data_IF_029446420980
#
_entry.id   IF_029446420980
#
_cell.length_a   1.000
_cell.length_b   1.000
_cell.length_c   1.000
_cell.angle_alpha   90.00
_cell.angle_beta   90.00
_cell.angle_gamma   90.00
#
_symmetry.space_group_name_H-M   'P 1'
#
loop_
_entity.id
_entity.type
_entity.pdbx_description
1 polymer ?
#
# COMPACT_ATOMS: atom_id res chain seq x y z
N UNK A 1 47.01 48.71 7.49
CA UNK A 1 45.91 48.61 8.02
C UNK A 1 44.84 47.16 7.10
N UNK A 2 45.03 47.67 5.50
CA UNK A 2 43.65 46.74 4.46
C UNK A 2 44.13 45.49 4.31
N UNK A 3 45.65 45.28 3.96
CA UNK A 3 46.22 43.75 3.74
C UNK A 3 45.88 43.00 4.98
N UNK A 4 46.33 43.80 6.36
CA UNK A 4 46.05 42.70 7.32
C UNK A 4 44.71 41.87 7.53
N UNK A 5 43.62 43.50 7.30
CA UNK A 5 42.11 42.88 7.26
C UNK A 5 41.93 41.80 6.24
N UNK A 6 42.55 41.86 5.07
CA UNK A 6 41.81 41.00 3.64
C UNK A 6 43.15 39.42 4.46
N UNK A 7 44.08 39.56 4.87
CA UNK A 7 44.45 38.23 5.45
C UNK A 7 43.74 37.20 6.55
N UNK A 8 43.54 38.30 7.64
CA UNK A 8 42.37 37.79 8.59
C UNK A 8 41.10 37.30 8.14
N UNK A 9 40.35 37.89 7.34
CA UNK A 9 38.96 36.93 6.86
C UNK A 9 39.63 36.12 5.59
N UNK A 10 40.95 35.73 4.90
CA UNK A 10 41.20 35.05 4.42
C UNK A 10 41.45 34.32 5.17
N UNK A 11 41.85 34.05 6.88
CA UNK A 11 42.26 32.82 7.52
C UNK A 11 40.66 32.33 8.14
N UNK A 12 39.99 33.09 8.66
CA UNK A 12 38.89 32.99 8.97
C UNK A 12 37.81 32.35 8.24
N UNK A 13 37.65 32.49 6.90
CA UNK A 13 37.01 31.77 5.57
C UNK A 13 38.17 30.24 5.66
N UNK A 14 39.06 30.03 6.01
CA UNK A 14 39.80 28.62 5.81
C UNK A 14 39.08 27.84 6.70
N UNK A 15 39.19 28.75 7.74
CA UNK A 15 38.26 27.87 8.77
C UNK A 15 36.84 27.33 8.50
N UNK A 16 36.43 27.78 8.13
CA UNK A 16 35.16 27.10 7.47
C UNK A 16 34.75 25.71 6.23
N UNK A 17 36.50 25.63 5.70
CA UNK A 17 36.30 24.31 4.89
C UNK A 17 36.85 23.15 5.26
N UNK A 18 36.47 23.31 6.93
CA UNK A 18 36.83 22.20 7.33
C UNK A 18 35.95 21.51 7.73
N UNK A 19 34.46 21.16 6.72
CA UNK A 19 33.76 20.58 6.97
C UNK A 19 33.47 18.93 6.06
N UNK A 20 33.26 18.09 6.54
CA UNK A 20 33.14 16.66 6.24
C UNK A 20 34.32 15.47 7.05
N UNK A 21 34.19 15.48 8.39
CA UNK A 21 34.65 14.39 9.02
C UNK A 21 34.12 13.01 9.37
N UNK A 22 32.82 13.16 8.73
CA UNK A 22 31.64 11.89 8.95
C UNK A 22 31.54 11.42 7.42
N UNK A 23 32.61 10.89 6.80
CA UNK A 23 32.29 10.22 6.14
C UNK A 23 32.43 8.98 6.14
N UNK A 24 31.62 7.73 5.82
CA UNK A 24 31.95 6.11 6.39
C UNK A 24 31.86 5.66 4.73
N UNK A 25 33.31 5.21 4.69
CA UNK A 25 33.31 4.41 3.45
C UNK A 25 32.27 3.56 3.12
N UNK A 26 31.83 3.09 1.85
CA UNK A 26 30.73 2.12 1.31
C UNK A 26 31.40 1.03 2.03
N UNK A 27 32.61 0.47 1.69
CA UNK A 27 32.74 -1.15 1.80
C UNK A 27 32.68 -1.57 3.41
N UNK A 28 32.66 -0.22 4.53
CA UNK A 28 32.69 0.05 6.02
C UNK A 28 31.17 -0.52 6.39
N UNK A 29 30.33 -0.33 5.67
CA UNK A 29 28.95 -0.01 6.11
C UNK A 29 28.07 -1.45 5.62
N UNK A 30 27.50 -1.83 6.65
CA UNK A 30 26.15 -2.99 5.88
C UNK A 30 24.98 -2.47 5.75
N UNK A 31 25.17 -2.44 4.47
CA UNK A 31 23.65 -1.78 4.06
C UNK A 31 22.33 -1.96 3.77
N UNK A 32 21.31 -1.63 5.10
CA UNK A 32 20.21 -2.47 5.35
C UNK A 32 18.97 -2.01 4.05
N UNK A 33 18.68 -3.18 3.40
CA UNK A 33 17.84 -2.93 2.07
C UNK A 33 16.27 -3.33 2.47
N UNK A 34 16.26 -4.46 3.80
CA UNK A 34 15.03 -4.73 4.23
C UNK A 34 15.11 -4.78 5.63
N UNK A 35 14.38 -4.35 6.68
CA UNK A 35 13.68 -4.77 7.77
C UNK A 35 12.51 -5.43 7.95
N UNK A 36 12.24 -6.55 8.81
CA UNK A 36 11.56 -7.01 9.27
C UNK A 36 11.12 -7.69 10.63
N UNK A 37 9.51 -6.98 10.87
CA UNK A 37 8.92 -7.40 12.27
C UNK A 37 7.93 -8.57 12.39
N UNK A 38 8.38 -9.23 13.38
CA UNK A 38 7.78 -10.47 13.67
C UNK A 38 7.33 -10.39 15.32
N UNK A 39 6.25 -11.23 15.23
CA UNK A 39 5.45 -11.38 16.52
C UNK A 39 6.29 -11.87 18.35
N UNK A 40 6.24 -10.86 18.74
CA UNK A 40 7.17 -11.51 20.24
C UNK A 40 6.86 -13.03 19.99
N UNK A 41 8.13 -13.29 20.88
CA UNK A 41 8.89 -14.80 21.52
C UNK A 41 9.18 -14.48 22.40
N UNK A 42 8.44 -14.81 23.80
CA UNK A 42 9.05 -14.92 25.04
C UNK A 42 9.24 -13.45 25.24
N UNK A 43 8.20 -12.80 24.90
CA UNK A 43 8.40 -11.01 24.88
C UNK A 43 9.22 -10.33 24.52
N UNK A 44 10.10 -10.78 23.73
CA UNK A 44 10.72 -10.37 23.19
C UNK A 44 10.89 -10.23 21.14
N UNK A 45 10.95 -8.64 20.98
CA UNK A 45 10.22 -8.57 19.37
C UNK A 45 11.60 -9.27 18.32
N UNK A 46 11.24 -10.32 17.40
CA UNK A 46 11.56 -10.41 16.52
C UNK A 46 12.28 -9.65 15.37
N UNK A 47 13.37 -8.80 15.11
CA UNK A 47 13.53 -8.11 13.86
C UNK A 47 14.41 -8.88 13.08
N UNK A 48 14.30 -9.10 11.99
CA UNK A 48 14.91 -9.06 10.42
C UNK A 48 15.65 -8.06 9.59
N UNK A 49 17.06 -8.23 9.40
CA UNK A 49 17.65 -7.42 8.77
C UNK A 49 18.38 -8.28 7.46
N UNK A 50 17.98 -7.54 6.34
CA UNK A 50 18.90 -8.35 5.03
C UNK A 50 19.94 -6.76 4.66
N UNK A 51 20.84 -7.34 4.39
CA UNK A 51 21.71 -6.23 3.20
C UNK A 51 22.11 -7.36 2.30
N UNK A 52 22.82 -6.72 1.15
CA UNK A 52 23.26 -6.88 -0.13
C UNK A 52 24.78 -7.61 0.36
N UNK A 53 25.28 -8.61 -0.08
CA UNK A 53 26.05 -9.20 -0.35
C UNK A 53 27.34 -8.38 -2.27
N UNK A 54 28.53 -7.52 -1.47
CA UNK A 54 28.87 -6.93 -3.30
C UNK A 54 30.41 -7.95 -3.31
N UNK A 55 30.30 -9.27 -3.41
CA UNK A 55 31.53 -10.32 -3.85
C UNK A 55 30.64 -11.06 -4.64
N UNK A 56 31.44 -10.80 -5.97
CA UNK A 56 30.68 -11.45 -7.30
C UNK A 56 31.14 -13.08 -7.37
N UNK A 57 32.09 -13.48 -6.21
CA UNK A 57 32.24 -14.73 -6.14
C UNK A 57 31.16 -15.91 -5.22
N UNK A 58 29.85 -15.55 -4.61
CA UNK A 58 29.35 -15.55 -3.88
C UNK A 58 27.53 -15.46 -4.63
N UNK A 59 27.32 -17.25 -4.93
CA UNK A 59 25.80 -17.89 -5.11
C UNK A 59 24.70 -16.73 -4.76
N UNK A 60 24.66 -16.60 -2.92
CA UNK A 60 24.18 -15.96 -2.59
C UNK A 60 24.30 -14.29 -1.99
N UNK A 61 23.58 -13.37 -2.99
CA UNK A 61 24.08 -12.15 -3.54
C UNK A 61 23.26 -11.14 -2.13
N UNK A 62 22.80 -11.57 -0.93
CA UNK A 62 22.16 -11.23 0.00
C UNK A 62 22.75 -12.15 1.70
N UNK A 63 22.87 -11.27 2.37
CA UNK A 63 23.20 -11.93 4.05
C UNK A 63 21.79 -11.44 4.62
N UNK A 64 21.30 -12.47 5.64
CA UNK A 64 20.52 -12.11 6.72
C UNK A 64 20.09 -12.39 8.14
N UNK A 65 20.34 -11.48 8.77
CA UNK A 65 20.15 -11.17 10.27
C UNK A 65 18.82 -11.55 11.23
N UNK A 66 19.10 -12.14 11.87
CA UNK A 66 17.95 -12.02 13.01
C UNK A 66 18.36 -11.72 14.33
N UNK A 67 17.64 -10.64 14.88
CA UNK A 67 18.13 -10.33 16.56
C UNK A 67 16.28 -10.41 17.47
N UNK A 68 16.89 -11.22 18.90
CA UNK A 68 15.62 -11.23 19.64
C UNK A 68 15.92 -10.03 20.89
N UNK A 69 15.16 -9.15 20.55
CA UNK A 69 15.23 -7.79 21.36
C UNK A 69 14.07 -7.11 21.61
N UNK A 70 14.43 -6.33 22.50
CA UNK A 70 13.16 -5.69 23.05
C UNK A 70 12.54 -4.11 22.34
N UNK A 71 13.53 -3.35 21.25
CA UNK A 71 13.50 -2.52 20.70
C UNK A 71 13.98 -2.64 19.31
N UNK A 72 13.60 -1.74 18.28
CA UNK A 72 13.93 -1.81 16.86
C UNK A 72 16.07 -1.06 17.38
N UNK A 73 16.38 0.01 18.07
CA UNK A 73 17.17 0.47 17.74
C UNK A 73 18.48 -0.58 18.80
N UNK A 74 17.65 -1.68 19.94
CA UNK A 74 18.55 -3.00 20.42
C UNK A 74 19.38 -4.01 19.46
N UNK A 75 18.51 -3.87 18.17
CA UNK A 75 18.24 -4.41 17.14
C UNK A 75 19.31 -4.48 16.05
N UNK A 76 19.56 -3.01 16.20
CA UNK A 76 20.68 -2.40 15.31
C UNK A 76 22.00 -2.67 15.96
N UNK A 77 22.26 -2.12 17.23
CA UNK A 77 23.25 -2.44 18.03
C UNK A 77 23.61 -4.01 17.61
N UNK A 78 22.93 -5.08 17.90
CA UNK A 78 23.10 -6.67 17.85
C UNK A 78 23.65 -6.99 16.62
N UNK A 79 22.88 -6.28 15.06
CA UNK A 79 23.09 -6.73 13.75
C UNK A 79 24.93 -5.84 13.79
N UNK A 80 25.17 -4.40 14.30
CA UNK A 80 26.51 -4.03 14.54
C UNK A 80 27.50 -5.47 15.09
N UNK A 81 27.14 -5.86 15.71
CA UNK A 81 28.07 -7.23 16.73
C UNK A 81 28.40 -8.36 15.88
N UNK A 82 27.28 -8.44 14.61
CA UNK A 82 27.56 -9.40 13.96
C UNK A 82 27.69 -9.37 12.41
N UNK A 83 27.94 -8.34 12.38
CA UNK A 83 28.00 -7.83 10.53
C UNK A 83 29.36 -7.24 10.18
N UNK A 84 30.01 -7.58 9.05
CA UNK A 84 31.34 -6.90 9.05
C UNK A 84 31.31 -5.23 8.44
N UNK A 85 30.39 -4.87 8.64
CA UNK A 85 30.57 -3.47 8.68
C UNK A 85 29.44 -2.41 9.48
N UNK A 86 29.62 -1.33 9.37
CA UNK A 86 28.60 -0.75 10.12
C UNK A 86 27.20 -0.49 9.57
N UNK A 87 25.82 -1.06 10.40
CA UNK A 87 24.68 -0.89 9.72
C UNK A 87 24.23 0.77 9.40
N UNK A 88 24.15 0.64 8.16
CA UNK A 88 23.14 1.49 7.58
C UNK A 88 21.57 0.99 7.00
N UNK A 89 20.67 2.22 7.93
CA UNK A 89 19.50 1.95 7.48
C UNK A 89 19.10 3.33 5.95
N UNK A 90 19.98 4.21 5.66
CA UNK A 90 20.02 5.30 4.68
C UNK A 90 19.36 5.23 3.05
N UNK A 91 19.70 3.19 3.10
CA UNK A 91 18.73 2.93 1.61
C UNK A 91 17.87 1.63 1.54
N UNK A 92 17.00 1.64 3.23
CA UNK A 92 16.29 1.15 3.82
C UNK A 92 15.11 0.95 2.45
N UNK A 93 14.44 -0.21 1.51
CA UNK A 93 13.75 -0.09 0.58
C UNK A 93 12.27 -0.87 0.81
N UNK A 94 12.22 -1.35 1.89
CA UNK A 94 11.44 -2.18 2.37
C UNK A 94 11.38 -2.02 3.90
N UNK A 95 10.06 -2.22 4.28
CA UNK A 95 9.73 -2.80 5.97
C UNK A 95 8.79 -3.43 6.13
N UNK A 96 9.19 -4.91 6.26
CA UNK A 96 7.79 -5.76 6.03
C UNK A 96 7.42 -5.97 7.94
N UNK A 97 5.96 -6.37 8.15
CA UNK A 97 5.74 -6.28 9.11
C UNK A 97 4.53 -7.88 8.96
N UNK A 98 4.86 -8.90 9.91
CA UNK A 98 3.82 -9.85 10.01
C UNK A 98 2.52 -9.34 10.33
N UNK A 99 1.50 -10.39 10.01
CA UNK A 99 0.20 -9.39 9.99
C UNK A 99 -0.03 -9.97 11.25
N UNK A 100 0.56 -11.51 12.22
CA UNK A 100 0.68 -11.00 13.65
C UNK A 100 1.24 -10.12 14.48
N UNK A 101 2.16 -10.14 14.10
CA UNK A 101 3.07 -8.38 14.29
C UNK A 101 1.77 -7.12 14.75
N UNK A 102 1.55 -7.26 13.68
CA UNK A 102 0.50 -6.22 13.57
C UNK A 102 -0.84 -6.10 14.31
N UNK A 103 -1.48 -7.45 14.27
CA UNK A 103 -2.40 -7.44 15.02
C UNK A 103 -2.25 -7.30 16.35
N UNK A 104 -0.99 -7.67 17.32
CA UNK A 104 -0.76 -7.41 18.57
C UNK A 104 -0.21 -6.35 19.08
N UNK A 105 0.56 -5.71 18.42
CA UNK A 105 1.71 -4.72 18.66
C UNK A 105 1.29 -3.21 17.75
N UNK A 106 1.02 -3.26 16.23
CA UNK A 106 0.63 -2.44 15.62
C UNK A 106 1.89 -2.04 15.05
N UNK A 107 1.88 -1.15 14.07
CA UNK A 107 3.32 -0.71 13.86
C UNK A 107 4.30 0.33 14.24
N UNK A 108 3.11 1.64 14.88
CA UNK A 108 3.51 2.65 15.38
C UNK A 108 4.87 3.19 15.94
N UNK A 109 4.39 2.16 17.50
CA UNK A 109 5.20 2.19 18.47
C UNK A 109 6.33 1.57 17.87
N UNK A 110 7.15 1.03 16.94
CA UNK A 110 8.72 0.27 16.42
C UNK A 110 8.79 1.40 15.27
N UNK A 111 8.46 2.84 14.92
CA UNK A 111 8.80 3.56 14.21
C UNK A 111 10.02 4.47 14.36
N UNK A 112 9.23 4.57 15.45
CA UNK A 112 9.97 6.02 16.01
C UNK A 112 11.67 6.54 15.67
N UNK A 113 12.17 5.03 15.76
CA UNK A 113 13.34 5.01 15.29
C UNK A 113 14.02 5.66 13.83
N UNK A 114 13.13 5.64 12.98
CA UNK A 114 13.29 6.15 11.47
C UNK A 114 12.54 7.02 11.79
N UNK A 115 11.39 7.61 12.49
CA UNK A 115 11.30 9.30 12.13
C UNK A 115 12.28 9.98 13.01
N UNK A 116 13.21 9.69 13.85
CA UNK A 116 14.07 10.74 14.10
C UNK A 116 15.51 10.29 13.97
N UNK A 117 15.58 9.60 12.84
CA UNK A 117 16.75 9.63 11.92
C UNK A 117 16.78 10.38 10.95
N UNK A 118 17.87 11.17 10.77
CA UNK A 118 17.79 12.81 9.82
C UNK A 118 18.02 12.10 8.68
N UNK A 119 18.88 10.76 8.40
CA UNK A 119 19.76 10.42 7.12
C UNK A 119 18.46 9.60 6.18
N UNK A 120 17.43 9.23 7.15
CA UNK A 120 15.99 8.26 6.51
C UNK A 120 15.53 9.32 5.63
N UNK A 121 15.44 8.71 4.12
CA UNK A 121 14.66 9.48 2.74
C UNK A 121 13.63 9.54 3.20
N UNK A 122 12.30 8.57 4.16
CA UNK A 122 11.27 7.97 4.01
C UNK A 122 10.24 7.28 2.88
N UNK A 123 11.82 7.17 1.92
CA UNK A 123 11.08 6.61 1.12
C UNK A 123 10.62 4.68 1.18
N UNK A 124 11.06 4.30 1.88
CA UNK A 124 10.88 2.51 2.11
C UNK A 124 9.30 2.16 2.17
N UNK A 125 9.04 1.13 1.66
CA UNK A 125 7.79 0.86 1.42
C UNK A 125 7.40 -0.07 2.69
N UNK A 126 6.08 0.32 2.59
CA UNK A 126 5.49 -0.36 4.47
C UNK A 126 4.97 -1.73 3.61
N UNK A 127 4.83 -3.04 3.97
CA UNK A 127 4.36 -4.31 3.25
C UNK A 127 3.99 -5.03 4.41
N UNK A 128 2.53 -5.52 4.40
CA UNK A 128 2.57 -6.57 5.60
C UNK A 128 2.76 -7.86 4.93
N UNK A 129 2.97 -9.16 5.52
CA UNK A 129 3.33 -9.76 5.36
C UNK A 129 2.21 -10.89 6.37
N UNK A 130 1.45 -11.76 5.37
CA UNK A 130 0.50 -12.64 5.33
C UNK A 130 0.84 -14.26 5.50
N UNK A 131 1.91 -14.20 7.08
CA UNK A 131 2.90 -15.56 7.30
C UNK A 131 3.67 -15.13 8.29
N UNK A 132 4.46 -15.41 8.49
CA UNK A 132 5.70 -14.74 9.41
C UNK A 132 6.60 -14.71 8.17
N UNK A 133 7.57 -13.52 8.80
CA UNK A 133 8.63 -13.02 8.07
C UNK A 133 9.86 -13.85 7.43
N UNK A 134 9.96 -15.28 8.48
CA UNK A 134 11.03 -16.11 8.16
C UNK A 134 10.43 -16.70 6.48
N UNK A 135 9.44 -17.05 6.60
CA UNK A 135 8.99 -17.81 5.11
C UNK A 135 9.34 -16.88 4.16
N UNK A 136 9.29 -15.55 3.83
CA UNK A 136 9.53 -14.62 2.67
C UNK A 136 11.77 -14.79 2.77
N UNK A 137 11.88 -14.55 4.04
CA UNK A 137 13.26 -13.83 4.03
C UNK A 137 14.07 -14.98 4.27
N UNK A 138 14.32 -15.99 4.03
CA UNK A 138 14.31 -17.53 4.28
C UNK A 138 15.18 -18.64 3.06
N UNK A 139 13.39 -17.76 2.01
CA UNK A 139 13.20 -18.82 1.25
C UNK A 139 14.30 -18.51 -0.20
N UNK A 140 14.98 -19.32 -0.52
CA UNK A 140 15.96 -19.12 -1.76
C UNK A 140 14.45 -19.26 -3.03
N UNK A 141 14.13 -18.56 -3.19
CA UNK A 141 13.47 -17.76 -4.85
C UNK A 141 14.11 -17.89 -5.82
N UNK A 142 14.52 -19.52 -6.77
CA UNK A 142 15.64 -19.78 -7.73
C UNK A 142 14.60 -18.96 -8.54
N UNK A 143 15.91 -18.53 -9.76
CA UNK A 143 15.53 -17.75 -11.09
C UNK A 143 14.78 -16.13 -10.56
N UNK A 144 15.06 -15.84 -9.47
CA UNK A 144 15.04 -14.63 -9.05
C UNK A 144 15.94 -13.80 -8.96
N UNK A 145 15.94 -12.09 -8.87
CA UNK A 145 16.46 -11.49 -8.28
C UNK A 145 17.01 -11.66 -7.21
N UNK A 146 18.47 -10.38 -6.41
CA UNK A 146 18.28 -10.79 -4.56
C UNK A 146 17.29 -10.37 -4.48
N UNK A 147 16.80 -11.10 -3.18
CA UNK A 147 15.56 -10.84 -2.43
C UNK A 147 14.72 -9.47 -1.99
N UNK A 148 15.44 -8.45 -1.97
CA UNK A 148 15.36 -7.04 -1.80
C UNK A 148 14.79 -6.16 -3.51
N UNK A 149 15.65 -6.73 -4.46
CA UNK A 149 15.40 -6.72 -5.33
C UNK A 149 13.66 -6.91 -6.05
N UNK A 150 14.27 -8.28 -5.82
CA UNK A 150 12.65 -9.19 -5.95
C UNK A 150 11.63 -8.19 -4.95
N UNK A 151 11.75 -8.70 -4.12
CA UNK A 151 10.49 -8.01 -3.11
C UNK A 151 10.06 -6.07 -4.29
N UNK A 152 11.16 -5.68 -3.85
CA UNK A 152 10.41 -4.16 -4.37
C UNK A 152 9.88 -4.44 -5.65
N UNK A 153 10.55 -4.63 -6.62
CA UNK A 153 10.12 -4.99 -8.03
C UNK A 153 8.61 -5.42 -8.20
N UNK A 154 8.56 -6.50 -7.54
CA UNK A 154 7.08 -6.78 -6.98
C UNK A 154 6.41 -6.46 -6.40
N UNK A 155 6.32 -5.55 -5.36
CA UNK A 155 5.35 -4.23 -4.89
C UNK A 155 5.38 -3.09 -6.06
N UNK A 156 6.50 -2.66 -6.71
CA UNK A 156 6.42 -2.03 -7.85
C UNK A 156 5.40 -1.59 -8.81
N UNK A 157 5.37 -3.33 -9.45
CA UNK A 157 4.92 -3.92 -10.58
C UNK A 157 3.46 -4.08 -10.49
N UNK A 158 2.77 -4.42 -9.06
CA UNK A 158 1.69 -4.57 -8.59
C UNK A 158 1.34 -3.47 -8.27
N UNK A 159 1.57 -2.07 -7.96
CA UNK A 159 1.15 -0.63 -8.05
C UNK A 159 1.04 -0.02 -9.08
N UNK A 160 1.84 -0.40 -10.47
CA UNK A 160 1.19 -0.09 -11.43
C UNK A 160 -0.05 -0.72 -11.82
N UNK A 161 -0.22 -1.79 -11.93
CA UNK A 161 -1.47 -2.97 -11.87
C UNK A 161 -2.53 -2.50 -11.23
N UNK A 162 -2.41 -1.92 -10.43
CA UNK A 162 -3.82 -1.30 -9.02
C UNK A 162 -4.22 -2.44 -8.30
N UNK A 163 -3.13 -3.21 -7.98
CA UNK A 163 -3.62 -4.76 -7.48
C UNK A 163 -3.13 -4.54 -5.69
N UNK A 164 -2.39 -3.80 -5.42
CA UNK A 164 -2.31 -3.39 -3.90
C UNK A 164 -2.14 -1.74 -4.35
N UNK A 165 -2.28 -1.22 -2.63
CA UNK A 165 -1.96 0.24 -2.44
C UNK A 165 -0.78 0.57 -2.63
N UNK A 166 0.00 1.41 -2.05
CA UNK A 166 1.42 1.81 -2.71
C UNK A 166 1.48 3.05 -1.53
N UNK A 167 2.18 2.34 -0.23
CA UNK A 167 2.17 3.18 1.21
C UNK A 167 3.51 3.40 1.00
N UNK A 168 4.17 4.48 1.20
CA UNK A 168 5.61 4.43 1.61
C UNK A 168 5.66 5.10 2.90
N UNK A 169 7.08 4.94 3.91
CA UNK A 169 7.14 5.10 5.25
C UNK A 169 6.73 6.69 5.23
N UNK A 170 6.82 7.55 4.58
CA UNK A 170 6.36 8.83 4.56
C UNK A 170 4.66 9.13 4.73
N UNK A 171 4.32 8.40 3.50
CA UNK A 171 2.69 8.32 3.64
C UNK A 171 1.98 7.60 4.24
N UNK A 172 3.06 6.55 5.04
CA UNK A 172 2.16 5.63 6.56
C UNK A 172 2.31 6.99 7.49
N UNK A 173 3.37 7.82 7.47
CA UNK A 173 2.88 8.61 8.89
C UNK A 173 1.74 9.55 8.67
N UNK A 174 1.84 10.02 7.79
CA UNK A 174 0.85 11.23 7.22
C UNK A 174 -0.58 10.56 7.30
N UNK A 175 -0.72 9.22 7.09
CA UNK A 175 -1.97 9.04 7.01
C UNK A 175 -2.51 8.25 8.39
N UNK A 176 -1.26 7.80 9.53
CA UNK A 176 -1.38 7.85 10.77
C UNK A 176 -1.97 8.74 11.30
N UNK A 177 -1.10 10.27 11.08
CA UNK A 177 -1.52 11.44 11.87
C UNK A 177 -2.58 12.41 11.40
N UNK A 178 -3.44 11.79 10.15
CA UNK A 178 -4.23 12.61 10.13
C UNK A 178 -5.49 11.65 10.17
N UNK A 179 -6.32 12.49 10.79
CA UNK A 179 -7.19 12.28 12.08
C UNK A 179 -8.74 11.62 10.97
N UNK A 180 -8.61 12.14 9.92
CA UNK A 180 -9.64 12.34 8.51
C UNK A 180 -9.55 10.42 7.71
N UNK A 181 -8.56 9.80 8.10
CA UNK A 181 -8.13 8.46 7.22
C UNK A 181 -7.55 7.65 8.24
N UNK A 182 -7.32 6.11 7.51
CA UNK A 182 -6.64 5.14 8.31
C UNK A 182 -6.43 4.72 7.33
N UNK A 183 -4.81 4.16 7.92
CA UNK A 183 -3.51 3.57 6.76
C UNK A 183 -4.14 2.40 6.37
N UNK A 184 -3.59 2.42 4.98
CA UNK A 184 -3.26 1.41 3.93
C UNK A 184 -2.02 1.13 3.32
N UNK A 185 -1.33 -0.19 3.72
CA UNK A 185 -0.14 -1.06 2.97
C UNK A 185 -0.35 -2.09 2.07
N UNK A 186 0.59 -2.43 1.09
CA UNK A 186 0.53 -3.46 0.19
C UNK A 186 0.84 -4.89 1.33
N UNK A 187 0.28 -5.70 1.18
CA UNK A 187 0.31 -6.70 1.32
C UNK A 187 0.70 -8.31 0.27
N UNK A 188 1.40 -8.71 0.98
CA UNK A 188 1.86 -10.50 0.20
C UNK A 188 2.37 -11.65 1.10
N UNK A 189 2.00 -12.35 0.41
CA UNK A 189 2.11 -13.75 1.11
C UNK A 189 3.34 -14.58 0.55
N UNK A 190 3.88 -16.03 1.45
CA UNK A 190 4.55 -16.92 0.36
C UNK A 190 3.59 -17.77 0.24
N UNK A 191 3.84 -17.97 -1.88
CA UNK A 191 3.24 -18.48 -2.74
C UNK A 191 4.13 -20.17 -2.53
N UNK A 192 3.95 -20.65 -3.50
CA UNK A 192 4.45 -22.29 -3.62
C UNK A 192 6.11 -22.22 -3.75
N UNK A 193 6.29 -21.35 -5.17
CA UNK A 193 7.53 -21.15 -5.52
C UNK A 193 7.79 -19.94 -5.86
N UNK A 194 7.33 -18.60 -5.43
CA UNK A 194 7.36 -17.43 -5.15
C UNK A 194 7.15 -16.74 -3.86
N UNK A 195 6.62 -15.02 -4.19
CA UNK A 195 5.95 -14.30 -3.21
C UNK A 195 4.86 -13.89 -4.38
N UNK A 196 3.44 -13.82 -3.59
CA UNK A 196 2.54 -13.38 -4.20
C UNK A 196 1.74 -11.86 -3.20
N UNK A 197 1.65 -10.91 -4.22
CA UNK A 197 1.01 -9.93 -4.10
C UNK A 197 -0.43 -10.30 -3.97
N UNK A 198 -1.33 -10.22 -2.54
CA UNK A 198 -2.74 -10.52 -2.08
C UNK A 198 -2.89 -9.48 -2.26
N UNK A 199 -2.80 -8.35 -2.22
CA UNK A 199 -4.02 -6.97 -2.12
C UNK A 199 -3.48 -6.20 -1.33
N UNK A 200 -4.38 -5.70 -0.27
CA UNK A 200 -3.85 -4.59 0.72
C UNK A 200 -4.47 -5.07 2.21
N UNK A 201 -3.52 -4.87 2.92
CA UNK A 201 -3.39 -4.63 4.66
C UNK A 201 -4.38 -3.26 4.72
N UNK A 202 -5.48 -3.32 5.47
CA UNK A 202 -6.38 -2.03 6.69
C UNK A 202 -5.97 -2.05 7.35
N UNK A 203 -5.36 -0.82 8.10
CA UNK A 203 -4.84 -0.72 9.39
C UNK A 203 -5.70 0.12 10.23
N UNK A 204 -5.77 0.42 12.00
CA UNK A 204 -6.10 1.88 12.35
C UNK A 204 -5.08 2.58 12.48
N UNK A 205 -5.38 4.02 13.10
CA UNK A 205 -4.20 4.48 13.13
C UNK A 205 -2.78 4.38 14.08
N UNK A 206 -3.25 3.36 14.88
CA UNK A 206 -2.36 3.09 15.10
C UNK A 206 -1.22 1.46 14.58
N UNK A 207 -1.47 1.72 13.44
CA UNK A 207 -0.83 0.76 12.51
C UNK A 207 -1.40 -1.22 12.93
N UNK A 208 -1.97 -0.68 13.78
CA UNK A 208 -3.35 -2.50 14.23
C UNK A 208 -3.69 -2.99 12.86
N UNK A 209 -3.63 -4.14 12.35
CA UNK A 209 -4.28 -4.51 11.64
C UNK A 209 -5.59 -5.19 11.80
N UNK A 210 -6.34 -4.76 10.75
CA UNK A 210 -7.70 -4.79 10.73
C UNK A 210 -7.82 -6.13 9.99
N UNK A 211 -7.82 -6.01 8.71
CA UNK A 211 -8.56 -6.81 7.66
C UNK A 211 -7.63 -6.49 6.39
N UNK A 212 -7.72 -7.92 5.96
CA UNK A 212 -6.79 -7.20 4.11
C UNK A 212 -8.18 -7.14 3.23
N UNK A 213 -7.62 -7.02 2.27
CA UNK A 213 -8.46 -6.63 0.97
C UNK A 213 -7.86 -7.29 -0.46
N UNK A 214 -8.45 -8.25 -1.06
CA UNK A 214 -7.93 -8.92 -2.64
C UNK A 214 -7.55 -7.80 -3.67
N UNK A 215 -7.10 -8.59 -4.61
CA UNK A 215 -6.14 -7.48 -5.74
C UNK A 215 -7.43 -6.27 -6.33
N UNK A 216 -8.87 -7.18 -6.23
CA UNK A 216 -9.94 -6.36 -6.83
C UNK A 216 -10.28 -5.50 -6.38
N UNK A 217 -10.39 -5.96 -4.81
CA UNK A 217 -11.28 -4.82 -3.92
C UNK A 217 -9.88 -3.83 -3.65
N UNK A 218 -8.85 -4.19 -3.96
CA UNK A 218 -7.52 -3.17 -3.78
C UNK A 218 -7.84 -1.64 -5.32
N UNK A 219 -8.18 -2.78 -6.20
CA UNK A 219 -8.29 -1.41 -7.41
C UNK A 219 -9.28 -0.95 -7.22
N UNK A 220 -10.72 -1.21 -6.75
CA UNK A 220 -11.64 -0.36 -6.07
C UNK A 220 -11.58 0.82 -5.12
N UNK A 221 -10.90 0.08 -3.88
CA UNK A 221 -10.14 1.02 -2.87
C UNK A 221 -9.64 2.28 -3.94
N UNK A 222 -8.12 1.90 -4.85
CA UNK A 222 -8.12 2.91 -5.61
C UNK A 222 -8.74 4.02 -6.41
N UNK A 223 -9.54 3.18 -6.93
CA UNK A 223 -10.84 3.81 -7.55
C UNK A 223 -11.14 5.15 -6.70
N UNK A 224 -11.79 4.37 -5.48
CA UNK A 224 -12.86 5.31 -4.85
C UNK A 224 -12.02 6.35 -4.23
N UNK A 225 -10.05 6.16 -4.16
CA UNK A 225 -9.22 7.29 -3.31
C UNK A 225 -9.11 8.58 -4.54
N UNK A 226 -9.10 7.91 -5.93
CA UNK A 226 -8.51 8.86 -7.33
C UNK A 226 -7.17 8.57 -7.22
N UNK A 227 -6.75 7.21 -6.70
CA UNK A 227 -5.08 7.25 -6.60
C UNK A 227 -5.15 6.07 -8.01
N UNK A 228 -5.45 5.44 -8.64
CA UNK A 228 -5.21 4.41 -9.68
C UNK A 228 -4.60 5.12 -10.54
N UNK A 229 -4.08 3.99 -10.87
CA UNK A 229 -3.15 4.24 -12.43
C UNK A 229 -4.40 3.51 -13.79
N UNK A 230 -4.54 4.81 -14.78
CA UNK A 230 -5.41 4.38 -15.74
C UNK A 230 -4.73 3.73 -16.89
N UNK A 231 -5.16 2.76 -17.28
CA UNK A 231 -6.07 1.71 -16.99
C UNK A 231 -6.15 0.86 -15.94
N UNK A 232 -7.43 0.63 -15.39
CA UNK A 232 -7.45 -0.21 -14.56
C UNK A 232 -8.00 -1.24 -15.24
N UNK A 233 -7.44 -2.52 -15.07
CA UNK A 233 -8.20 -3.83 -15.57
C UNK A 233 -9.31 -4.02 -14.10
N UNK A 234 -10.37 -4.35 -14.85
CA UNK A 234 -11.31 -4.77 -13.77
C UNK A 234 -11.97 -6.30 -14.40
N UNK A 235 -12.30 -7.20 -14.16
CA UNK A 235 -12.68 -8.67 -14.14
C UNK A 235 -14.32 -8.54 -13.25
N UNK A 236 -15.04 -8.29 -13.70
CA UNK A 236 -16.29 -8.68 -13.03
C UNK A 236 -17.29 -10.10 -13.11
N UNK A 237 -17.83 -10.95 -12.08
CA UNK A 237 -19.21 -11.24 -12.62
C UNK A 237 -20.44 -10.74 -13.11
N UNK A 238 -20.83 -11.73 -13.88
CA UNK A 238 -22.28 -11.06 -14.21
C UNK A 238 -23.13 -12.17 -13.83
N UNK A 239 -24.37 -12.17 -13.08
CA UNK A 239 -25.44 -13.36 -13.23
C UNK A 239 -25.64 -13.96 -14.62
N UNK A 240 -25.41 -15.16 -14.80
CA UNK A 240 -25.70 -15.91 -15.78
C UNK A 240 -27.34 -15.70 -16.60
N UNK A 241 -27.86 -15.67 -15.21
CA UNK A 241 -29.55 -15.41 -15.89
C UNK A 241 -29.84 -14.34 -16.41
N UNK A 242 -28.97 -13.35 -16.64
CA UNK A 242 -28.90 -12.01 -17.06
C UNK A 242 -28.57 -12.12 -18.81
N UNK A 243 -27.81 -12.89 -19.05
CA UNK A 243 -27.02 -12.87 -20.39
C UNK A 243 -27.15 -14.51 -21.04
N UNK A 244 -26.97 -14.45 -22.36
CA UNK A 244 -26.85 -15.56 -23.32
C UNK A 244 -25.49 -16.36 -22.81
N UNK A 245 -25.74 -17.42 -21.93
CA UNK A 245 -24.12 -17.50 -21.21
C UNK A 245 -23.70 -18.78 -21.91
N UNK A 246 -21.99 -18.85 -22.00
CA UNK A 246 -21.17 -19.91 -22.77
C UNK A 246 -20.91 -20.83 -21.49
N UNK A 247 -21.52 -21.68 -21.91
CA UNK A 247 -21.37 -23.28 -20.94
C UNK A 247 -19.61 -23.46 -20.41
N UNK A 248 -19.03 -23.17 -21.54
CA UNK A 248 -17.63 -23.69 -21.65
C UNK A 248 -16.57 -22.43 -20.52
N UNK A 249 -17.10 -21.44 -20.32
CA UNK A 249 -16.40 -20.43 -19.94
C UNK A 249 -17.06 -19.84 -18.35
N UNK A 250 -17.56 -20.80 -18.11
CA UNK A 250 -18.30 -20.46 -16.07
C UNK A 250 -17.34 -20.87 -15.46
N UNK A 251 -17.39 -20.61 -13.78
CA UNK A 251 -17.01 -21.21 -13.06
C UNK A 251 -17.90 -21.46 -12.39
N UNK A 252 -17.06 -22.32 -11.14
CA UNK A 252 -17.98 -23.44 -10.56
C UNK A 252 -19.36 -22.87 -9.83
N UNK A 253 -19.53 -22.08 -10.05
CA UNK A 253 -21.18 -21.48 -9.42
C UNK A 253 -21.90 -20.77 -10.21
N UNK A 254 -21.62 -21.31 -11.80
CA UNK A 254 -22.52 -20.83 -13.25
C UNK A 254 -22.28 -19.47 -13.08
N UNK A 255 -21.65 -18.61 -12.63
CA UNK A 255 -21.05 -16.93 -13.36
C UNK A 255 -20.61 -16.84 -14.43
N UNK A 256 -21.32 -15.73 -15.58
CA UNK A 256 -20.14 -14.99 -16.70
C UNK A 256 -19.33 -14.21 -16.31
N UNK A 257 -18.83 -13.89 -16.89
CA UNK A 257 -17.26 -12.80 -16.62
C UNK A 257 -17.52 -11.59 -17.52
N UNK A 258 -17.41 -10.20 -17.62
CA UNK A 258 -16.91 -9.34 -18.19
C UNK A 258 -15.60 -8.70 -17.62
N UNK A 259 -14.19 -8.60 -18.35
CA UNK A 259 -13.35 -7.72 -18.29
C UNK A 259 -13.17 -6.34 -19.24
N UNK A 260 -13.21 -5.36 -17.86
CA UNK A 260 -13.09 -4.10 -18.30
C UNK A 260 -11.67 -3.11 -18.09
N UNK A 261 -11.49 -2.52 -19.24
CA UNK A 261 -10.17 -1.41 -18.77
C UNK A 261 -10.89 -0.06 -18.80
N UNK A 262 -11.06 0.54 -17.18
CA UNK A 262 -11.45 1.73 -16.87
C UNK A 262 -10.00 2.92 -17.43
N UNK A 263 -10.48 3.67 -18.52
CA UNK A 263 -9.53 4.34 -19.45
C UNK A 263 -9.72 5.64 -18.45
N UNK A 264 -10.49 6.09 -17.75
CA UNK A 264 -10.77 7.56 -17.51
C UNK A 264 -11.80 7.57 -15.81
N UNK A 265 -11.28 8.06 -15.06
CA UNK A 265 -12.14 8.12 -13.40
C UNK A 265 -12.40 9.63 -13.27
N UNK A 266 -13.51 10.09 -13.75
CA UNK A 266 -13.91 11.58 -12.45
C UNK A 266 -14.83 11.35 -11.83
N UNK A 267 -14.35 11.71 -10.55
CA UNK A 267 -14.81 11.78 -9.40
C UNK A 267 -15.53 12.91 -8.50
N UNK A 268 -16.60 12.87 -8.19
CA UNK A 268 -16.89 13.90 -7.22
C UNK A 268 -17.78 13.41 -6.05
N UNK A 269 -17.39 13.94 -4.66
CA UNK A 269 -17.91 13.80 -3.45
C UNK A 269 -18.71 14.96 -2.71
N UNK A 270 -20.21 14.67 -2.17
CA UNK A 270 -20.61 15.48 -1.69
C UNK A 270 -20.91 15.02 -0.21
N UNK A 271 -20.02 15.80 0.38
CA UNK A 271 -20.74 15.37 1.94
C UNK A 271 -21.33 16.23 2.59
N UNK A 272 -22.41 15.94 4.00
CA UNK A 272 -23.64 16.97 4.16
C UNK A 272 -23.26 15.94 5.90
N UNK A 273 -24.33 16.87 6.81
CA UNK A 273 -24.24 16.18 7.83
C UNK A 273 -26.06 16.42 8.01
N UNK A 274 -27.02 15.47 8.29
CA UNK A 274 -28.54 14.87 8.51
C UNK A 274 -28.78 14.07 9.59
N UNK A 275 -29.77 13.97 10.48
CA UNK A 275 -30.29 12.77 10.99
C UNK A 275 -28.86 12.42 11.51
N UNK A 276 -28.09 12.79 12.23
CA UNK A 276 -27.19 13.22 13.37
C UNK A 276 -26.17 11.89 12.85
N UNK A 277 -25.94 12.08 11.63
CA UNK A 277 -24.76 11.44 10.87
C UNK A 277 -24.42 11.91 9.86
N UNK A 278 -22.79 11.40 9.25
CA UNK A 278 -22.44 12.21 7.73
C UNK A 278 -23.06 11.52 7.06
N UNK A 279 -22.98 12.18 5.62
CA UNK A 279 -23.79 11.62 4.74
C UNK A 279 -22.70 11.92 3.20
N UNK A 280 -21.75 10.60 2.45
CA UNK A 280 -21.29 10.89 1.50
C UNK A 280 -22.18 10.67 0.03
N UNK A 281 -22.09 11.52 -1.00
CA UNK A 281 -22.83 11.15 -2.26
C UNK A 281 -21.77 11.18 -3.24
N UNK A 282 -20.94 9.83 -3.87
CA UNK A 282 -19.98 9.56 -4.30
C UNK A 282 -20.31 9.86 -5.89
N UNK A 283 -20.65 10.69 -6.63
CA UNK A 283 -20.47 10.36 -7.97
C UNK A 283 -19.52 9.98 -8.92
N UNK A 284 -19.53 9.07 -9.72
CA UNK A 284 -18.47 8.60 -10.54
C UNK A 284 -18.46 8.47 -12.10
N UNK A 285 -18.19 9.72 -13.09
CA UNK A 285 -18.00 9.26 -14.21
C UNK A 285 -17.37 8.53 -14.99
N UNK A 286 -16.82 7.03 -15.36
CA UNK A 286 -15.63 6.42 -15.79
C UNK A 286 -16.28 6.10 -17.63
N UNK A 287 -14.85 6.44 -18.46
CA UNK A 287 -15.01 5.83 -19.83
C UNK A 287 -13.78 4.26 -19.61
N UNK A 288 -14.63 3.40 -20.31
CA UNK A 288 -13.95 2.28 -20.10
C UNK A 288 -14.27 1.61 -21.59
N UNK A 289 -12.82 0.71 -21.59
CA UNK A 289 -13.12 -0.29 -22.86
C UNK A 289 -13.55 -1.78 -22.54
N UNK A 290 -14.08 -2.43 -23.41
CA UNK A 290 -14.45 -3.67 -22.82
C UNK A 290 -12.86 -4.76 -23.80
N UNK A 291 -12.72 -5.40 -22.62
CA UNK A 291 -11.25 -6.35 -23.13
C UNK A 291 -11.86 -8.33 -23.65
N UNK A 292 -12.61 -8.39 -22.35
CA UNK A 292 -12.92 -9.56 -22.97
C UNK A 292 -14.67 -9.92 -22.14
N UNK A 293 -15.68 -10.87 -22.89
CA UNK A 293 -17.05 -11.29 -22.10
C UNK A 293 -16.82 -12.64 -22.47
N UNK A 294 -17.21 -13.56 -21.52
CA UNK A 294 -17.20 -14.64 -21.50
C UNK A 294 -18.60 -15.49 -22.04
N UNK A 295 -19.87 -14.65 -22.48
CA UNK A 295 -21.01 -15.02 -22.63
C UNK A 295 -21.42 -14.41 -24.15
N UNK A 296 -22.25 -15.31 -24.78
CA UNK A 296 -22.82 -14.10 -26.25
C UNK A 296 -23.55 -13.04 -26.11
N UNK A 297 -23.14 -12.19 -26.71
CA UNK A 297 -23.49 -10.99 -26.38
C UNK A 297 -23.29 -9.97 -28.03
N UNK A 298 -23.74 -9.38 -29.17
CA UNK A 298 -23.81 -8.35 -30.00
C UNK A 298 -23.66 -7.61 -29.28
N UNK A 299 -21.95 -6.68 -29.49
CA UNK A 299 -21.71 -5.68 -28.45
C UNK A 299 -22.30 -4.56 -29.32
N UNK A 300 -22.59 -4.45 -30.62
CA UNK A 300 -23.39 -3.56 -31.50
C UNK A 300 -24.87 -3.21 -31.18
N UNK A 301 -25.44 -3.97 -30.84
CA UNK A 301 -26.74 -4.03 -30.93
C UNK A 301 -26.94 -4.10 -29.40
N UNK A 302 -25.88 -4.59 -28.40
CA UNK A 302 -26.80 -4.58 -26.99
C UNK A 302 -26.09 -3.65 -25.84
N UNK A 303 -25.32 -3.13 -26.52
CA UNK A 303 -24.07 -1.96 -25.67
C UNK A 303 -24.90 -1.42 -24.46
N UNK A 304 -26.01 -0.80 -24.97
CA UNK A 304 -27.05 -0.48 -23.95
C UNK A 304 -27.30 -1.43 -22.13
N UNK A 305 -27.65 -2.89 -23.14
CA UNK A 305 -27.94 -3.33 -22.17
C UNK A 305 -26.37 -4.13 -20.82
N UNK A 306 -25.43 -4.32 -21.96
CA UNK A 306 -24.30 -4.56 -21.51
C UNK A 306 -23.85 -3.40 -20.35
N UNK A 307 -23.99 -1.81 -20.77
CA UNK A 307 -23.27 -0.59 -19.91
C UNK A 307 -24.29 -0.75 -18.61
N UNK A 308 -25.75 -1.53 -18.95
CA UNK A 308 -26.68 -0.89 -17.72
C UNK A 308 -25.90 -1.88 -16.81
N UNK A 309 -25.67 -3.97 -17.08
CA UNK A 309 -24.90 -4.97 -16.59
C UNK A 309 -23.64 -4.37 -15.55
N UNK A 310 -22.51 -3.79 -16.62
CA UNK A 310 -21.67 -3.40 -15.82
C UNK A 310 -22.02 -2.25 -14.68
N UNK A 311 -22.46 -1.05 -14.79
CA UNK A 311 -23.02 -0.32 -13.95
C UNK A 311 -23.84 -1.20 -12.67
N UNK A 312 -24.85 -1.30 -13.17
CA UNK A 312 -25.42 -2.04 -11.71
C UNK A 312 -24.15 -3.15 -10.66
N UNK A 313 -22.76 -3.76 -11.39
CA UNK A 313 -22.63 -4.48 -10.80
C UNK A 313 -21.37 -3.90 -10.27
N UNK A 314 -20.72 -2.77 -11.30
CA UNK A 314 -19.21 -1.98 -10.11
C UNK A 314 -20.20 -1.29 -9.47
N UNK A 315 -21.25 -0.93 -9.33
CA UNK A 315 -22.08 0.03 -8.45
C UNK A 315 -22.02 -0.89 -7.09
N UNK A 316 -22.99 -2.21 -7.09
CA UNK A 316 -23.05 -3.22 -6.05
C UNK A 316 -21.50 -2.74 -5.40
N UNK A 317 -20.79 -3.75 -5.86
CA UNK A 317 -19.27 -3.78 -5.51
C UNK A 317 -18.09 -3.05 -5.14
N UNK A 318 -18.76 -1.41 -5.53
CA UNK A 318 -18.09 -0.38 -4.82
C UNK A 318 -18.62 -0.09 -3.20
N UNK A 319 -20.16 -0.38 -3.48
CA UNK A 319 -21.11 0.24 -2.12
C UNK A 319 -20.73 -1.02 -1.12
N UNK A 320 -20.48 -2.09 -1.63
CA UNK A 320 -20.34 -3.50 -0.56
C UNK A 320 -19.17 -3.42 -0.27
N UNK A 321 -18.05 -2.85 -0.48
CA UNK A 321 -16.45 -2.65 -0.37
C UNK A 321 -16.46 -1.65 1.03
N UNK A 322 -17.14 -0.33 0.46
CA UNK A 322 -17.78 0.54 1.19
C UNK A 322 -18.05 0.32 2.71
N UNK A 323 -19.44 -0.79 2.99
CA UNK A 323 -20.13 -1.01 3.83
C UNK A 323 -19.18 -2.23 4.52
N UNK A 324 -18.11 -2.74 3.82
CA UNK A 324 -17.55 -4.06 4.45
C UNK A 324 -16.70 -3.60 5.11
N UNK A 325 -15.63 -2.47 4.72
CA UNK A 325 -14.71 -1.36 5.50
C UNK A 325 -14.70 -0.67 6.87
N UNK A 326 -16.23 -0.20 6.38
CA UNK A 326 -16.77 0.87 7.39
C UNK A 326 -17.34 -0.22 8.80
N UNK A 327 -17.85 -1.14 8.53
CA UNK A 327 -17.84 -2.53 9.69
C UNK A 327 -16.88 -2.80 10.92
N UNK A 328 -15.48 -2.79 10.05
CA UNK A 328 -14.52 -2.37 10.36
C UNK A 328 -14.01 -1.44 11.45
N UNK A 329 -14.60 -0.61 11.02
CA UNK A 329 -14.39 1.37 11.59
C UNK A 329 -13.00 1.75 11.07
N UNK A 330 -13.13 1.56 9.35
CA UNK A 330 -11.55 2.15 9.32
C UNK A 330 -12.54 2.82 7.60
N UNK A 331 -10.92 4.15 7.69
CA UNK A 331 -11.71 5.30 6.61
C UNK A 331 -10.27 5.36 5.68
N UNK A 332 -10.13 4.23 4.89
CA UNK A 332 -8.76 4.30 4.25
C UNK A 332 -9.21 5.33 3.10
N UNK A 333 -10.53 5.75 2.49
CA UNK A 333 -10.74 6.62 1.76
C UNK A 333 -10.67 8.31 1.77
N UNK A 334 -11.03 8.18 2.92
CA UNK A 334 -10.61 9.59 3.52
C UNK A 334 -11.45 10.74 3.38
N UNK A 335 -13.10 10.00 4.00
CA UNK A 335 -14.09 10.59 3.56
C UNK A 335 -13.95 11.71 5.24
N UNK A 336 -13.17 11.80 5.83
CA UNK A 336 -13.29 12.38 7.12
C UNK A 336 -12.19 13.98 6.50
N UNK A 337 -11.33 13.64 5.46
CA UNK A 337 -11.11 14.85 4.95
C UNK A 337 -12.17 15.68 4.67
N UNK A 338 -12.70 14.96 3.55
CA UNK A 338 -14.22 15.87 3.35
C UNK A 338 -15.50 16.27 4.44
N UNK A 339 -15.17 15.66 5.42
CA UNK A 339 -16.17 16.17 6.70
C UNK A 339 -15.60 17.13 7.39
N UNK A 340 -14.25 16.94 7.78
CA UNK A 340 -13.60 18.40 7.82
C UNK A 340 -13.31 19.29 7.19
N UNK A 341 -13.48 19.03 6.03
CA UNK A 341 -13.43 20.24 5.08
C UNK A 341 -14.85 21.10 4.88
N UNK A 342 -15.83 20.68 4.87
CA UNK A 342 -17.34 20.55 4.46
C UNK A 342 -18.13 20.60 5.57
N UNK A 343 -17.97 19.99 7.14
CA UNK A 343 -18.72 20.08 8.18
C UNK A 343 -17.41 19.78 9.17
N UNK A 344 -17.34 21.18 9.50
CA UNK A 344 -15.97 21.19 10.38
C UNK A 344 -16.76 21.32 12.03
N UNK A 345 -17.86 21.84 11.89
CA UNK A 345 -18.34 21.65 13.36
C UNK A 345 -18.23 20.54 14.05
N UNK A 346 -19.49 19.59 13.08
CA UNK A 346 -19.91 18.08 13.10
C UNK A 346 -18.45 17.51 13.44
N UNK A 347 -17.62 17.42 12.47
CA UNK A 347 -16.48 17.13 12.70
C UNK A 347 -15.78 16.97 13.70
N UNK A 348 -15.48 18.19 14.18
CA UNK A 348 -14.56 18.68 15.34
C UNK A 348 -14.76 17.86 16.77
N UNK A 349 -16.63 17.41 16.86
CA UNK A 349 -16.82 16.63 17.91
C UNK A 349 -16.50 15.40 17.94
N UNK A 350 -16.03 14.76 16.87
CA UNK A 350 -15.75 13.41 16.44
C UNK A 350 -14.35 13.33 15.91
N UNK A 351 -13.73 14.03 15.96
CA UNK A 351 -12.41 13.85 15.28
C UNK A 351 -11.26 12.88 15.61
N UNK A 352 -11.86 12.51 17.34
CA UNK A 352 -10.42 11.70 18.07
C UNK A 352 -10.83 10.56 17.66
N UNK A 353 -12.19 10.02 17.29
CA UNK A 353 -13.12 8.72 17.15
C UNK A 353 -13.76 8.54 15.62
N UNK A 354 -13.44 9.21 14.86
CA UNK A 354 -13.91 9.09 13.16
C UNK A 354 -14.07 7.49 12.79
N UNK A 355 -13.22 7.29 13.06
CA UNK A 355 -13.36 6.08 12.33
C UNK A 355 -14.81 5.09 12.81
N UNK A 356 -15.19 5.37 14.00
CA UNK A 356 -16.73 5.03 14.72
C UNK A 356 -17.37 5.76 13.89
N UNK A 357 -17.86 7.33 14.11
CA UNK A 357 -18.35 8.06 13.54
C UNK A 357 -18.59 7.77 11.64
N UNK A 358 -17.95 7.41 11.03
CA UNK A 358 -17.73 6.73 10.01
C UNK A 358 -18.26 5.49 9.56
N UNK A 359 -18.16 4.38 10.38
CA UNK A 359 -18.98 3.29 10.47
C UNK A 359 -20.55 3.71 10.47
N UNK A 360 -20.72 4.67 11.09
CA UNK A 360 -22.37 5.36 11.28
C UNK A 360 -22.94 5.99 9.63
N UNK A 361 -21.81 6.20 9.06
CA UNK A 361 -22.28 7.50 8.43
C UNK A 361 -23.06 6.15 7.16
N UNK A 362 -23.61 7.13 6.13
CA UNK A 362 -24.12 6.84 4.79
C UNK A 362 -23.29 7.68 3.66
N UNK A 363 -22.75 6.27 2.95
CA UNK A 363 -21.92 6.52 2.04
C UNK A 363 -22.40 5.75 0.49
N UNK A 364 -22.65 6.26 -0.26
CA UNK A 364 -23.64 6.00 -1.66
C UNK A 364 -22.25 6.23 -2.74
N UNK A 365 -22.54 5.40 -3.58
CA UNK A 365 -21.74 5.42 -4.63
C UNK A 365 -22.50 4.96 -5.55
N UNK A 366 -22.67 6.20 -6.84
CA UNK A 366 -23.14 5.65 -8.13
C UNK A 366 -21.89 6.56 -9.16
N UNK A 367 -22.45 5.26 -10.08
CA UNK A 367 -21.29 5.49 -11.13
C UNK A 367 -22.36 5.63 -12.70
N UNK A 368 -21.70 6.35 -13.64
CA UNK A 368 -22.02 6.40 -14.63
C UNK A 368 -21.14 5.75 -15.93
N UNK A 369 -20.82 4.83 -16.58
CA UNK A 369 -20.83 4.32 -17.74
C UNK A 369 -20.49 5.04 -19.11
N UNK A 370 -19.44 5.15 -19.91
CA UNK A 370 -19.16 5.33 -21.53
C UNK A 370 -18.14 4.28 -21.98
N UNK A 371 -19.18 2.94 -22.33
CA UNK A 371 -18.20 2.42 -23.33
C UNK A 371 -17.42 3.38 -24.77
N UNK A 372 -16.18 3.19 -24.49
CA UNK A 372 -15.54 3.92 -25.84
C UNK A 372 -15.27 3.08 -26.92
N UNK A 373 -14.70 2.07 -26.12
CA UNK A 373 -13.99 0.81 -27.09
C UNK A 373 -14.47 -0.53 -26.92
N UNK A 374 -15.06 -1.57 -27.84
CA UNK A 374 -15.76 -2.63 -27.64
C UNK A 374 -15.11 -4.02 -28.11
N UNK A 375 -13.49 -3.26 -28.62
CA UNK A 375 -12.38 -4.63 -29.27
C UNK A 375 -12.65 -4.33 -30.61
N UNK A 376 -11.30 -4.89 -31.48
CA UNK A 376 -11.66 -4.37 -32.65
C UNK A 376 -12.27 -6.22 -33.77
N UNK A 377 -12.48 -6.89 -32.78
CA UNK A 377 -13.16 -8.01 -33.67
C UNK A 377 -14.81 -8.28 -33.03
N UNK A 378 -15.29 -8.66 -34.27
CA UNK A 378 -16.44 -8.00 -34.19
C UNK A 378 -16.95 -10.05 -34.26
#
# INVERSE_FOLDING_TARGET
>A
MRRFIHFTILCFLLIFLTGCGDRLDLEKQSISLIYGFDAKAKGKLIVYHVNPIFNEDVEKKYETHVAKVHTPREAKATFNSSSNGLVSTEKLQLILFSNNFLKQEGAMPYLDVWYRDPKNTGNMRMVAVNGPISSVIYNNFKDKPALPEYLTDLINTNKLYNRTVFTTFHEFHRQTFNKGITPAISEIKKGKKDVIVTGSALLTSRGIYKMSLNRYESALLLILQKKANTPVSLTMKIPSTQVESNSNLKDTEGNDFVTINVLSINRNIRSGYSDNRFKFNIKMNLKIAISEITFNMDLDKDKKKLTSLITIQLNKDLNELIHKIQKQQLDPFGFGDYARAFQYKEWKKVEDDWPNAFSKASAKVTSTIKILESGIIK
#
